data_IF_074067615198
#
_entry.id   IF_074067615198
#
_cell.length_a   1.000
_cell.length_b   1.000
_cell.length_c   1.000
_cell.angle_alpha   90.00
_cell.angle_beta   90.00
_cell.angle_gamma   90.00
#
_symmetry.space_group_name_H-M   'P 1'
#
loop_
_entity.id
_entity.type
_entity.pdbx_description
1 polymer ?
#
# COMPACT_ATOMS: atom_id res chain seq x y z
N UNK A 1 -10.67 -20.61 -1.29
CA UNK A 1 -10.19 -22.69 -0.98
C UNK A 1 -11.05 -22.95 -0.39
N UNK A 2 -12.72 -22.89 -0.21
CA UNK A 2 -13.70 -23.63 0.50
C UNK A 2 -14.29 -23.97 -0.79
N UNK A 3 -14.09 -23.81 -2.21
CA UNK A 3 -14.37 -24.56 -3.11
C UNK A 3 -15.77 -24.00 -3.51
N UNK A 4 -16.36 -22.73 -2.63
CA UNK A 4 -17.67 -22.73 -3.62
C UNK A 4 -17.61 -21.09 -3.22
N UNK A 5 -17.46 -20.25 -4.52
CA UNK A 5 -17.65 -18.49 -4.57
C UNK A 5 -18.75 -18.66 -4.75
N UNK A 6 -19.20 -17.06 -4.27
CA UNK A 6 -20.52 -16.70 -4.08
C UNK A 6 -20.84 -15.34 -5.20
N UNK A 7 -19.32 -14.80 -5.88
CA UNK A 7 -18.84 -13.93 -6.45
C UNK A 7 -18.77 -14.30 -7.82
N UNK A 8 -19.10 -13.36 -8.71
CA UNK A 8 -18.79 -13.47 -10.17
C UNK A 8 -17.55 -12.90 -10.66
N UNK A 9 -17.26 -11.68 -9.89
CA UNK A 9 -15.98 -10.53 -10.11
C UNK A 9 -14.93 -10.87 -8.73
N UNK A 10 -14.14 -10.49 -8.47
CA UNK A 10 -13.27 -9.71 -7.11
C UNK A 10 -12.50 -9.17 -7.79
N UNK A 11 -11.97 -8.06 -6.59
CA UNK A 11 -10.88 -6.68 -7.11
C UNK A 11 -9.85 -6.90 -6.24
N UNK A 12 -8.63 -8.10 -6.06
CA UNK A 12 -7.79 -7.89 -5.31
C UNK A 12 -6.96 -7.51 -5.68
N UNK A 13 -5.64 -7.06 -4.69
CA UNK A 13 -4.33 -6.71 -4.71
C UNK A 13 -3.43 -7.44 -5.59
N UNK A 14 -2.64 -7.25 -6.16
CA UNK A 14 -1.66 -7.95 -7.20
C UNK A 14 -1.01 -9.08 -5.93
N UNK A 15 -0.12 -9.05 -5.10
CA UNK A 15 0.45 -10.16 -4.57
C UNK A 15 -0.91 -11.33 -4.43
N UNK A 16 -2.07 -10.76 -4.29
CA UNK A 16 -2.96 -12.05 -3.82
C UNK A 16 -3.78 -12.33 -5.23
N UNK A 17 -3.53 -11.67 -6.62
CA UNK A 17 -3.58 -12.13 -7.69
C UNK A 17 -2.64 -13.16 -8.26
N UNK A 18 -1.27 -13.01 -7.62
CA UNK A 18 -0.74 -13.78 -7.93
C UNK A 18 -0.98 -14.95 -7.23
N UNK A 19 -1.23 -15.06 -6.02
CA UNK A 19 -1.35 -16.28 -4.98
C UNK A 19 -2.62 -17.18 -5.42
N UNK A 20 -3.50 -16.11 -6.15
CA UNK A 20 -4.56 -17.22 -6.84
C UNK A 20 -4.29 -17.76 -7.68
N UNK A 21 -3.44 -17.58 -8.70
CA UNK A 21 -3.48 -17.67 -10.20
C UNK A 21 -2.20 -19.14 -9.67
N UNK A 22 -1.02 -18.79 -8.85
CA UNK A 22 -0.33 -20.22 -8.21
C UNK A 22 -1.40 -21.64 -7.67
N UNK A 23 -2.55 -20.95 -6.99
CA UNK A 23 -3.46 -22.15 -6.85
C UNK A 23 -4.57 -22.06 -7.37
N UNK A 24 -4.53 -22.23 -8.64
CA UNK A 24 -5.50 -22.18 -9.76
C UNK A 24 -6.83 -22.30 -9.53
N UNK A 25 -7.30 -21.21 -8.64
CA UNK A 25 -8.10 -20.17 -8.39
C UNK A 25 -9.14 -19.21 -9.30
N UNK A 26 -8.54 -18.93 -10.51
CA UNK A 26 -9.13 -17.71 -11.46
C UNK A 26 -9.11 -18.53 -12.86
N UNK A 27 -10.50 -18.26 -13.47
CA UNK A 27 -10.86 -18.32 -14.54
C UNK A 27 -10.08 -16.97 -15.31
N UNK A 28 -9.53 -17.99 -16.77
CA UNK A 28 -9.07 -16.75 -18.15
C UNK A 28 -10.01 -16.42 -18.54
N UNK A 29 -9.54 -14.52 -18.97
CA UNK A 29 -10.16 -13.63 -19.14
C UNK A 29 -10.70 -13.76 -20.46
N UNK A 30 -11.70 -13.89 -21.25
CA UNK A 30 -11.98 -13.58 -22.72
C UNK A 30 -12.05 -12.33 -23.10
N UNK A 31 -10.91 -11.86 -23.33
CA UNK A 31 -11.07 -9.99 -23.48
C UNK A 31 -11.77 -9.58 -25.15
N UNK A 32 -12.26 -10.60 -25.49
CA UNK A 32 -13.32 -10.33 -27.02
C UNK A 32 -14.37 -9.87 -26.19
N UNK A 33 -14.82 -10.02 -24.90
CA UNK A 33 -15.91 -9.93 -24.35
C UNK A 33 -15.78 -8.44 -23.43
N UNK A 34 -14.25 -7.28 -23.55
CA UNK A 34 -14.13 -6.72 -23.09
C UNK A 34 -13.52 -5.47 -23.91
N UNK A 35 -14.68 -5.02 -24.47
CA UNK A 35 -13.90 -4.08 -25.76
C UNK A 35 -13.20 -2.72 -25.15
N UNK A 36 -13.84 -2.40 -23.97
CA UNK A 36 -13.03 -1.13 -23.21
C UNK A 36 -11.73 -1.51 -22.98
N UNK A 37 -11.12 -2.45 -22.60
CA UNK A 37 -9.77 -3.30 -22.49
C UNK A 37 -8.96 -1.62 -22.95
N UNK A 38 -9.02 -1.85 -24.17
CA UNK A 38 -7.95 -1.20 -25.31
C UNK A 38 -7.67 0.39 -24.32
N UNK A 39 -8.71 0.68 -23.86
CA UNK A 39 -8.41 2.06 -22.55
C UNK A 39 -7.70 2.23 -21.50
N UNK A 40 -7.33 1.14 -21.00
CA UNK A 40 -6.62 1.07 -20.15
C UNK A 40 -5.38 1.14 -20.55
N UNK A 41 -4.00 1.77 -20.02
CA UNK A 41 -2.71 2.03 -20.78
C UNK A 41 -1.87 0.48 -20.32
N UNK A 42 -1.16 0.16 -21.23
CA UNK A 42 -0.48 -0.84 -21.39
C UNK A 42 0.85 -1.18 -20.51
N UNK A 43 1.15 0.41 -19.56
CA UNK A 43 2.03 0.40 -18.50
C UNK A 43 1.23 -0.72 -17.44
N UNK A 44 0.29 -0.30 -17.10
CA UNK A 44 -0.29 -1.14 -15.81
C UNK A 44 -0.44 -2.59 -16.44
N UNK A 45 -0.47 -3.28 -17.56
CA UNK A 45 -0.35 -4.87 -17.29
C UNK A 45 0.87 -4.69 -17.78
N UNK A 46 2.19 -3.99 -18.26
CA UNK A 46 3.58 -4.54 -17.75
C UNK A 46 4.04 -4.79 -16.41
N UNK A 47 3.56 -4.03 -15.38
CA UNK A 47 3.77 -3.88 -13.96
C UNK A 47 3.39 -5.48 -13.54
N UNK A 48 1.79 -6.06 -14.36
CA UNK A 48 1.79 -7.65 -13.45
C UNK A 48 2.75 -8.70 -14.74
N UNK A 49 3.13 -8.47 -15.36
CA UNK A 49 4.10 -9.42 -16.42
C UNK A 49 5.07 -10.96 -15.24
N UNK A 50 5.03 -10.20 -14.33
CA UNK A 50 5.99 -11.01 -13.06
C UNK A 50 5.17 -12.20 -12.75
N UNK A 51 4.21 -12.07 -12.88
CA UNK A 51 3.20 -13.35 -12.59
C UNK A 51 2.30 -13.79 -13.04
N UNK A 52 1.78 -12.79 -14.31
CA UNK A 52 0.80 -12.90 -15.32
C UNK A 52 1.29 -12.70 -16.57
N UNK A 53 2.67 -13.92 -17.39
CA UNK A 53 3.21 -12.55 -18.33
C UNK A 53 2.56 -12.78 -19.72
N UNK A 54 1.50 -13.36 -19.70
CA UNK A 54 0.47 -13.46 -20.75
C UNK A 54 -0.75 -12.45 -20.83
N UNK A 55 -1.11 -11.97 -19.88
CA UNK A 55 -2.18 -11.06 -18.79
C UNK A 55 -3.17 -11.29 -19.51
N UNK A 56 -3.46 -13.18 -18.54
CA UNK A 56 -4.63 -13.48 -18.68
C UNK A 56 -6.01 -13.48 -17.95
N UNK A 57 -5.23 -13.04 -16.61
CA UNK A 57 -6.48 -13.55 -15.45
C UNK A 57 -7.07 -12.41 -14.71
N UNK A 58 -6.25 -10.85 -15.19
CA UNK A 58 -6.48 -9.92 -15.03
C UNK A 58 -7.07 -8.61 -15.79
N UNK A 59 -7.65 -7.29 -15.14
CA UNK A 59 -8.15 -6.02 -15.60
C UNK A 59 -7.91 -5.17 -14.66
N UNK A 60 -6.65 -4.24 -15.05
CA UNK A 60 -6.34 -3.29 -14.45
C UNK A 60 -7.60 -2.25 -14.09
N UNK A 61 -7.51 -2.22 -12.67
CA UNK A 61 -8.37 -1.22 -11.81
C UNK A 61 -8.00 0.38 -11.65
N UNK A 62 -7.16 0.19 -10.49
CA UNK A 62 -6.22 0.94 -9.58
C UNK A 62 -5.36 0.66 -9.24
N UNK A 63 -4.29 1.78 -9.29
CA UNK A 63 -2.75 1.92 -8.45
C UNK A 63 -2.54 2.66 -7.56
N UNK A 64 -1.87 2.67 -6.85
CA UNK A 64 -1.48 3.91 -6.10
C UNK A 64 -0.16 3.30 -5.16
N UNK A 65 0.30 4.69 -4.85
CA UNK A 65 1.30 4.36 -3.58
C UNK A 65 1.27 4.35 -2.30
N UNK A 66 2.16 4.35 -1.81
CA UNK A 66 2.25 4.30 -0.01
C UNK A 66 3.15 5.39 0.46
N UNK A 67 2.81 6.67 1.57
CA UNK A 67 3.95 7.85 1.49
C UNK A 67 3.29 7.76 3.03
N UNK A 68 4.00 9.13 3.50
CA UNK A 68 3.81 9.81 4.88
C UNK A 68 2.95 11.08 4.55
N UNK A 69 2.09 11.03 5.01
CA UNK A 69 0.61 12.01 5.14
C UNK A 69 1.66 12.88 6.93
N UNK A 70 1.43 14.21 6.56
CA UNK A 70 2.18 15.16 7.73
C UNK A 70 1.11 16.53 7.90
N UNK A 71 1.23 16.64 8.63
CA UNK A 71 0.32 17.97 9.55
C UNK A 71 1.26 18.97 9.35
N UNK A 72 1.65 20.06 8.34
CA UNK A 72 2.70 21.03 8.54
C UNK A 72 2.60 22.53 9.27
N UNK A 73 1.24 22.20 10.15
CA UNK A 73 1.27 23.35 11.64
C UNK A 73 1.78 22.36 13.02
N UNK A 74 2.05 20.72 12.85
CA UNK A 74 2.73 19.94 13.60
C UNK A 74 4.12 19.60 13.41
N UNK A 75 4.17 19.14 12.44
CA UNK A 75 5.62 18.84 11.59
C UNK A 75 6.66 20.51 11.06
N UNK A 76 7.33 20.86 11.93
CA UNK A 76 8.67 21.92 11.10
C UNK A 76 9.61 21.48 10.50
N UNK A 77 9.80 20.41 10.57
CA UNK A 77 11.64 19.93 9.79
C UNK A 77 10.88 19.31 8.30
N UNK A 78 11.55 18.69 7.31
CA UNK A 78 11.59 18.09 6.09
C UNK A 78 10.81 16.35 6.30
N UNK A 79 10.13 16.27 5.52
CA UNK A 79 9.32 15.26 5.63
C UNK A 79 9.79 14.10 4.55
N UNK A 80 11.31 13.74 4.53
CA UNK A 80 11.39 13.18 3.28
C UNK A 80 12.33 11.71 3.15
N UNK A 81 12.21 11.43 4.37
CA UNK A 81 12.56 9.55 4.98
C UNK A 81 11.91 9.38 5.56
N UNK A 82 11.10 8.35 5.75
CA UNK A 82 10.25 6.88 6.54
C UNK A 82 11.14 6.73 8.04
N UNK A 83 12.27 7.28 7.95
CA UNK A 83 13.15 7.47 9.62
C UNK A 83 12.35 8.50 10.73
N UNK A 84 11.45 9.65 9.85
CA UNK A 84 10.62 10.31 10.69
C UNK A 84 9.71 9.66 11.65
N UNK A 85 9.04 8.65 11.42
CA UNK A 85 8.11 7.51 12.00
C UNK A 85 8.90 7.02 13.70
N UNK A 86 10.22 7.15 13.60
CA UNK A 86 10.97 6.52 14.57
C UNK A 86 11.65 7.81 15.39
N UNK A 87 10.82 9.01 15.30
CA UNK A 87 11.79 9.97 16.02
C UNK A 87 10.64 10.16 17.17
N UNK A 88 11.11 10.44 18.62
CA UNK A 88 10.48 10.45 19.54
C UNK A 88 9.53 12.30 19.86
N UNK A 89 10.16 12.62 19.09
CA UNK A 89 9.53 13.88 19.14
C UNK A 89 7.80 13.92 18.82
N UNK A 90 7.17 13.05 17.72
CA UNK A 90 6.09 12.30 17.51
C UNK A 90 5.57 11.34 18.22
N UNK A 91 6.09 10.90 19.48
CA UNK A 91 5.24 10.25 20.18
C UNK A 91 3.97 10.25 20.58
N UNK A 92 3.09 9.05 20.49
CA UNK A 92 1.39 8.99 20.19
C UNK A 92 1.03 10.19 19.03
N UNK A 93 1.97 10.92 17.88
CA UNK A 93 1.03 11.41 17.12
C UNK A 93 1.82 11.01 15.26
N UNK A 94 1.55 9.66 15.78
CA UNK A 94 1.88 8.87 14.53
C UNK A 94 0.98 7.87 14.25
N UNK A 95 0.57 7.95 12.68
CA UNK A 95 -0.81 6.63 12.85
C UNK A 95 -0.20 6.13 11.25
N UNK A 96 -0.22 4.44 12.09
CA UNK A 96 0.72 3.53 10.88
C UNK A 96 -0.39 2.13 10.42
N UNK A 97 -0.04 1.85 9.41
CA UNK A 97 -1.15 0.97 8.80
C UNK A 97 -1.15 -0.27 9.39
N UNK A 98 -2.74 -0.53 9.48
CA UNK A 98 -2.72 -2.08 10.08
C UNK A 98 -2.50 -2.76 8.68
N UNK A 99 -1.73 -3.10 8.04
CA UNK A 99 -1.66 -3.66 6.72
C UNK A 99 -0.54 -4.62 7.30
N UNK A 100 -0.29 -5.79 7.85
CA UNK A 100 1.59 -6.01 7.32
C UNK A 100 2.24 -6.18 6.42
N UNK A 101 2.13 -6.51 5.21
CA UNK A 101 2.59 -6.26 4.28
C UNK A 101 3.41 -4.32 3.83
N UNK A 102 2.04 -3.43 4.34
CA UNK A 102 2.85 -2.17 4.49
C UNK A 102 3.44 -1.68 5.36
N UNK A 103 3.20 -1.93 6.59
CA UNK A 103 3.87 -2.08 8.01
C UNK A 103 5.42 -2.52 7.71
N UNK A 104 5.44 -3.96 7.20
CA UNK A 104 7.05 -4.45 7.04
C UNK A 104 7.87 -3.66 5.42
N UNK A 105 6.96 -3.28 4.74
CA UNK A 105 7.61 -2.48 3.26
C UNK A 105 8.11 -1.50 3.76
N UNK A 106 7.59 -0.47 4.99
CA UNK A 106 8.02 0.37 5.68
C UNK A 106 9.50 0.66 6.13
N UNK A 107 9.37 -0.46 7.07
CA UNK A 107 10.42 -0.58 7.71
C UNK A 107 11.98 -1.21 7.06
N UNK A 108 11.36 -2.12 5.80
CA UNK A 108 12.45 -3.01 5.09
C UNK A 108 13.33 -1.85 4.37
N UNK A 109 11.82 -0.88 3.87
CA UNK A 109 12.75 0.33 3.04
C UNK A 109 13.47 1.03 3.86
N UNK A 110 13.18 1.82 5.01
CA UNK A 110 14.04 2.31 5.85
C UNK A 110 15.81 2.20 5.96
N UNK A 111 15.51 0.22 6.77
CA UNK A 111 16.61 -0.15 6.63
C UNK A 111 17.39 -0.89 4.89
N UNK A 112 16.89 -0.12 3.99
CA UNK A 112 17.62 0.02 2.93
C UNK A 112 17.51 -1.59 1.90
N UNK A 113 16.47 -2.08 2.59
CA UNK A 113 15.96 -3.50 1.47
C UNK A 113 15.04 -3.52 0.84
N UNK A 114 15.04 -4.91 0.22
CA UNK A 114 13.42 -4.50 -0.89
C UNK A 114 12.46 -5.08 -0.08
N UNK A 115 11.44 -4.52 -0.15
CA UNK A 115 10.19 -4.33 0.64
C UNK A 115 9.43 -6.24 -0.31
N UNK A 116 10.30 -6.66 -1.10
CA UNK A 116 9.77 -7.82 -1.25
C UNK A 116 10.59 -9.01 -0.99
N UNK A 117 11.25 -8.84 -0.01
CA UNK A 117 12.25 -9.97 0.37
C UNK A 117 11.73 -10.49 0.87
N UNK A 118 12.42 -12.00 1.18
CA UNK A 118 12.22 -13.10 1.45
C UNK A 118 13.23 -13.61 2.43
N UNK A 119 14.18 -12.96 2.66
CA UNK A 119 15.34 -13.00 3.89
C UNK A 119 15.04 -13.15 4.52
N UNK A 120 15.18 -14.05 6.11
CA UNK A 120 14.46 -14.11 7.17
C UNK A 120 15.34 -13.20 7.94
N UNK A 121 16.76 -12.74 8.07
CA UNK A 121 17.35 -12.15 8.84
C UNK A 121 17.00 -10.65 8.55
N UNK A 122 16.31 -10.18 7.25
CA UNK A 122 16.32 -8.97 7.07
C UNK A 122 14.51 -8.71 7.50
N UNK A 123 13.90 -9.75 7.29
CA UNK A 123 12.34 -10.04 7.93
C UNK A 123 12.25 -9.56 9.31
N UNK A 124 13.37 -9.92 10.45
CA UNK A 124 14.19 -10.18 11.35
C UNK A 124 13.99 -8.84 11.95
N UNK A 125 15.34 -7.96 10.83
CA UNK A 125 15.44 -6.45 11.32
C UNK A 125 14.76 -5.80 11.22
N UNK A 126 13.29 -6.10 10.08
CA UNK A 126 12.40 -5.22 9.71
C UNK A 126 11.51 -5.20 11.11
N UNK A 127 11.18 -6.38 11.55
CA UNK A 127 10.34 -6.96 12.86
C UNK A 127 10.90 -6.33 13.97
N UNK A 128 11.99 -6.31 14.28
CA UNK A 128 12.68 -5.51 15.82
C UNK A 128 12.11 -4.15 15.28
N UNK A 129 12.75 -3.71 14.24
CA UNK A 129 12.63 -1.92 13.87
C UNK A 129 11.02 -1.19 14.52
N UNK A 130 10.09 -2.41 13.73
CA UNK A 130 8.79 -1.91 14.27
C UNK A 130 8.43 -2.23 15.85
N UNK A 131 8.96 -2.78 16.33
CA UNK A 131 9.04 -3.37 17.55
C UNK A 131 9.17 -2.22 18.66
N UNK A 132 10.28 -1.31 17.87
CA UNK A 132 11.18 -0.32 18.16
C UNK A 132 9.92 0.82 18.47
N UNK A 133 9.17 1.07 17.37
CA UNK A 133 8.60 1.96 17.12
C UNK A 133 7.27 2.01 18.00
N UNK A 134 6.75 0.72 17.41
CA UNK A 134 5.33 0.24 18.45
C UNK A 134 4.98 1.27 19.70
N UNK A 135 6.03 2.36 20.46
CA UNK A 135 5.62 2.90 21.73
C UNK A 135 5.58 3.95 21.51
N UNK A 136 6.08 4.45 19.88
CA UNK A 136 5.75 5.90 19.54
C UNK A 136 4.36 6.25 18.86
N UNK A 137 3.73 4.47 18.12
CA UNK A 137 2.12 4.65 17.31
C UNK A 137 1.21 4.87 18.71
N UNK A 138 0.86 5.99 18.52
CA UNK A 138 -0.71 5.99 18.71
C UNK A 138 -2.29 5.24 17.65
N UNK A 139 -1.78 4.59 17.08
CA UNK A 139 -2.93 3.75 16.34
C UNK A 139 -2.00 3.05 15.32
N UNK A 140 -2.49 1.99 14.93
CA UNK A 140 -2.79 1.16 13.82
C UNK A 140 -4.09 1.26 13.11
N UNK A 141 -4.01 1.53 11.94
CA UNK A 141 -5.46 2.07 11.06
C UNK A 141 -5.03 1.86 9.81
N UNK A 142 -6.15 1.62 8.88
CA UNK A 142 -6.24 1.51 7.67
C UNK A 142 -7.43 2.93 7.27
N UNK A 143 -8.47 2.83 6.83
CA UNK A 143 -9.27 3.73 6.58
C UNK A 143 -9.15 5.35 7.47
N UNK A 144 -9.55 4.68 8.83
CA UNK A 144 -9.36 5.52 10.07
C UNK A 144 -8.27 6.65 9.52
N UNK A 145 -7.42 6.67 9.14
CA UNK A 145 -6.02 7.95 9.00
C UNK A 145 -6.52 9.27 8.64
N UNK A 146 -7.48 8.44 7.68
CA UNK A 146 -7.90 9.81 6.54
C UNK A 146 -9.10 10.64 7.52
N UNK A 147 -9.35 10.24 7.74
CA UNK A 147 -10.66 10.88 9.52
C UNK A 147 -9.37 11.54 9.97
N UNK A 148 -8.47 11.23 11.33
CA UNK A 148 -7.92 11.42 11.96
C UNK A 148 -6.98 12.54 11.42
N UNK A 149 -5.84 12.61 10.36
CA UNK A 149 -5.66 13.38 9.88
C UNK A 149 -6.40 14.46 9.59
N UNK A 150 -7.52 14.37 8.86
CA UNK A 150 -8.04 15.73 8.44
C UNK A 150 -8.61 16.42 9.70
N UNK A 151 -8.93 15.45 10.79
CA UNK A 151 -9.28 16.12 12.07
C UNK A 151 -7.96 17.04 12.69
N UNK A 152 -6.36 16.58 12.38
CA UNK A 152 -5.55 17.56 13.16
C UNK A 152 -5.51 16.58 14.30
N UNK A 153 -5.52 15.12 14.35
CA UNK A 153 -5.45 14.71 15.98
C UNK A 153 -4.01 13.55 15.34
N UNK A 154 -3.26 13.64 14.56
CA UNK A 154 -1.60 12.87 14.65
C UNK A 154 -1.09 14.03 13.71
N UNK A 155 0.73 13.86 13.91
CA UNK A 155 1.27 14.52 13.28
C UNK A 155 1.59 13.86 11.62
N UNK A 156 1.84 12.83 11.70
CA UNK A 156 2.52 12.05 10.63
C UNK A 156 1.13 10.71 10.48
N UNK A 157 0.78 10.17 9.40
CA UNK A 157 0.52 9.02 9.06
C UNK A 157 0.98 8.15 7.96
N UNK A 158 0.91 7.06 7.83
CA UNK A 158 1.24 6.03 6.25
C UNK A 158 -0.24 5.95 6.07
N UNK A 159 -0.46 5.95 4.92
CA UNK A 159 -1.22 6.16 4.28
C UNK A 159 -1.15 6.10 2.48
N UNK A 160 -2.17 5.60 1.59
CA UNK A 160 -2.00 5.62 -0.01
C UNK A 160 -2.21 6.70 -0.57
N UNK A 161 -1.64 6.88 -1.36
CA UNK A 161 -1.42 8.18 -2.38
C UNK A 161 -3.03 8.79 -2.25
N UNK A 162 -3.48 7.86 -2.85
CA UNK A 162 -5.39 7.88 -3.33
C UNK A 162 -6.07 8.86 -2.05
N UNK A 163 -5.92 8.22 -0.63
CA UNK A 163 -6.33 8.88 0.44
C UNK A 163 -5.88 10.09 0.55
N UNK A 164 -4.61 10.40 0.60
CA UNK A 164 -4.03 11.86 0.80
C UNK A 164 -3.75 13.01 -0.01
N UNK A 165 -4.61 12.52 -1.32
CA UNK A 165 -4.60 13.69 -2.31
C UNK A 165 -6.01 13.78 -1.48
N UNK A 166 -7.45 13.43 -1.43
CA UNK A 166 -8.16 13.66 -1.05
C UNK A 166 -8.29 14.31 0.83
N UNK A 167 -7.11 13.93 1.87
CA UNK A 167 -7.14 14.38 2.28
C UNK A 167 -6.71 16.09 2.77
N UNK A 168 -5.78 16.19 1.63
CA UNK A 168 -5.45 17.55 1.35
C UNK A 168 -6.33 18.42 0.76
N UNK A 169 -7.00 17.83 -0.16
CA UNK A 169 -8.45 18.40 -0.57
C UNK A 169 -9.33 19.66 0.90
N UNK A 170 -9.53 18.23 1.88
CA UNK A 170 -10.26 18.33 3.61
C UNK A 170 -9.64 19.68 4.10
N UNK A 171 -8.07 19.19 3.83
CA UNK A 171 -7.22 20.35 4.95
C UNK A 171 -6.00 20.51 4.48
N UNK A 172 -6.22 22.07 4.39
CA UNK A 172 -4.45 22.44 3.43
C UNK A 172 -3.63 22.65 4.25
N UNK A 173 -3.40 22.22 5.34
CA UNK A 173 -2.36 22.18 6.42
C UNK A 173 -1.67 20.75 6.34
N UNK A 174 -2.30 19.62 6.02
CA UNK A 174 -1.85 17.90 5.26
C UNK A 174 -1.06 18.32 3.88
N UNK A 175 0.34 17.56 4.04
CA UNK A 175 0.88 17.45 2.81
C UNK A 175 1.52 15.80 2.80
N UNK A 176 1.57 15.63 1.21
CA UNK A 176 2.01 14.48 1.34
C UNK A 176 3.64 13.79 0.02
N UNK A 177 4.48 13.32 1.02
CA UNK A 177 5.17 12.50 0.43
C UNK A 177 5.87 11.16 0.32
N UNK A 178 6.37 11.00 -0.86
CA UNK A 178 7.05 9.41 -1.09
C UNK A 178 8.59 9.75 -0.67
N UNK A 179 9.01 8.89 0.38
CA UNK A 179 10.18 9.32 1.26
C UNK A 179 10.99 8.90 0.21
N UNK A 180 12.54 9.17 0.43
CA UNK A 180 13.69 8.86 -0.17
C UNK A 180 13.95 7.72 -0.58
N UNK A 181 13.78 6.82 0.45
CA UNK A 181 14.06 5.46 0.27
C UNK A 181 13.40 4.69 -0.66
N UNK A 182 12.43 5.42 -1.07
CA UNK A 182 11.05 4.72 -1.80
C UNK A 182 10.09 3.92 -1.09
N UNK A 183 9.01 3.65 -1.91
CA UNK A 183 8.02 3.18 -1.68
C UNK A 183 7.09 1.61 -2.30
N UNK A 184 6.63 1.09 -1.82
CA UNK A 184 6.03 -0.05 -2.55
C UNK A 184 4.86 1.34 -3.87
N UNK A 185 4.51 0.09 -5.26
CA UNK A 185 3.65 0.62 -5.72
C UNK A 185 2.52 -0.86 -5.82
N UNK A 186 1.27 -0.82 -5.41
CA UNK A 186 0.63 -1.59 -5.52
C UNK A 186 -0.67 -1.39 -6.75
N UNK A 187 -1.26 -2.21 -7.32
CA UNK A 187 -2.37 -2.27 -8.85
C UNK A 187 -3.08 -3.64 -7.61
N UNK A 188 -4.99 -2.65 -7.83
CA UNK A 188 -5.89 -3.73 -7.57
C UNK A 188 -6.17 -3.78 -8.95
N UNK A 189 -6.82 -4.96 -9.25
CA UNK A 189 -7.53 -5.60 -10.67
C UNK A 189 -8.77 -6.65 -10.12
N UNK A 190 -9.56 -6.18 -11.18
CA UNK A 190 -10.92 -7.19 -11.48
C UNK A 190 -10.17 -8.82 -11.93
N UNK A 191 -10.86 -9.72 -11.48
CA UNK A 191 -10.60 -11.22 -11.58
C UNK A 191 -11.52 -12.26 -11.52
N UNK A 192 -11.60 -12.71 -12.43
CA UNK A 192 -12.89 -14.11 -12.40
C UNK A 192 -12.66 -15.15 -11.28
N UNK A 193 -13.12 -15.35 -10.26
CA UNK A 193 -12.81 -16.99 -9.74
C UNK A 193 -13.47 -17.76 -10.08
N UNK A 194 -12.71 -19.47 -9.99
CA UNK A 194 -13.28 -20.45 -10.74
C UNK A 194 -14.35 -20.73 -9.77
#
# INVERSE_FOLDING_TARGET
>A
ESGTSNYDVVCPSDYMIQKMIENDLLAEINFDNIPNVKNIGEQYFEQSKGFDPENKYFVPYCWGTVGILYNKKMVDEPVDSWGILWDKKYEDSILMQDSVRDAFAVALKYLGYSLNSTDLDELEAAKNLLIEQKPLVQAYVIDQVRDKMIGGEAALGVIYSGEALYCQQENPDLDYVIPKEGTNIWIDSWVIPK
#
